data_IF_307566652811
#
_entry.id   IF_307566652811
#
_cell.length_a   1.000
_cell.length_b   1.000
_cell.length_c   1.000
_cell.angle_alpha   90.00
_cell.angle_beta   90.00
_cell.angle_gamma   90.00
#
_symmetry.space_group_name_H-M   'P 1'
#
loop_
_entity.id
_entity.type
_entity.pdbx_description
1 polymer ?
#
# COMPACT_ATOMS: atom_id res chain seq x y z
N UNK A 1 16.70 22.56 -15.39
CA UNK A 1 18.05 22.08 -14.76
C UNK A 1 19.25 23.39 -14.06
N UNK A 2 18.95 24.50 -14.04
CA UNK A 2 19.10 25.81 -13.39
C UNK A 2 18.45 25.70 -11.48
N UNK A 3 17.39 26.00 -11.65
CA UNK A 3 16.73 25.48 -10.19
C UNK A 3 16.71 24.74 -9.57
N UNK A 4 17.16 23.10 -10.22
CA UNK A 4 17.40 22.12 -9.17
C UNK A 4 19.06 22.23 -8.75
N UNK A 5 19.83 22.71 -9.51
CA UNK A 5 21.27 23.14 -8.73
C UNK A 5 21.22 23.89 -8.08
N UNK A 6 20.96 25.19 -7.75
CA UNK A 6 20.30 26.40 -6.86
C UNK A 6 19.54 25.57 -5.55
N UNK A 7 18.85 25.12 -5.52
CA UNK A 7 18.15 24.28 -4.98
C UNK A 7 19.02 22.91 -3.74
N UNK A 8 20.09 22.31 -5.05
CA UNK A 8 20.74 21.44 -4.22
C UNK A 8 21.86 22.49 -3.24
N UNK A 9 22.30 23.01 -3.92
CA UNK A 9 23.12 24.53 -3.32
C UNK A 9 22.61 24.93 -2.04
N UNK A 10 21.41 25.48 -1.84
CA UNK A 10 20.70 25.63 -1.05
C UNK A 10 20.87 24.44 0.17
N UNK A 11 20.15 23.65 -0.41
CA UNK A 11 19.82 22.20 0.49
C UNK A 11 21.31 21.69 1.28
N UNK A 12 22.58 21.63 0.70
CA UNK A 12 23.88 22.03 1.14
C UNK A 12 24.45 22.54 1.67
N UNK A 13 24.20 24.08 2.05
CA UNK A 13 24.49 25.14 2.30
C UNK A 13 23.80 24.48 4.09
N UNK A 14 22.54 24.31 3.71
CA UNK A 14 21.43 24.27 5.18
C UNK A 14 22.52 23.03 6.25
N UNK A 15 22.45 21.88 5.37
CA UNK A 15 22.73 20.46 5.69
C UNK A 15 24.24 20.97 6.60
N UNK A 16 25.05 21.62 6.03
CA UNK A 16 26.59 22.06 6.41
C UNK A 16 25.99 23.13 7.67
N UNK A 17 25.38 24.00 7.79
CA UNK A 17 25.26 24.66 8.48
C UNK A 17 24.29 23.77 9.95
N UNK A 18 23.95 22.76 9.84
CA UNK A 18 23.40 21.73 10.79
C UNK A 18 24.02 21.20 11.08
N UNK A 19 25.11 20.75 10.13
CA UNK A 19 26.38 19.89 11.07
C UNK A 19 27.38 20.61 11.95
N UNK A 20 27.49 22.22 11.49
CA UNK A 20 28.69 22.89 12.46
C UNK A 20 27.39 22.90 14.06
N UNK A 21 25.92 23.01 13.78
CA UNK A 21 25.34 23.25 14.73
C UNK A 21 25.59 21.64 15.62
N UNK A 22 25.70 20.81 15.17
CA UNK A 22 25.87 19.67 15.84
C UNK A 22 27.17 19.70 16.46
N UNK A 23 28.08 20.06 16.55
CA UNK A 23 29.63 20.24 16.20
C UNK A 23 29.82 21.22 17.84
N UNK A 24 29.01 22.33 17.58
CA UNK A 24 29.02 22.78 18.58
C UNK A 24 29.28 22.25 20.42
N UNK A 25 30.04 22.68 21.51
CA UNK A 25 30.27 22.21 22.66
C UNK A 25 29.45 22.24 23.99
N UNK A 26 28.29 22.84 23.48
CA UNK A 26 27.52 24.19 24.47
C UNK A 26 25.79 23.92 24.54
N UNK A 27 25.13 22.36 24.46
CA UNK A 27 23.92 22.73 24.70
C UNK A 27 23.84 21.97 26.18
N UNK A 28 23.38 22.15 27.10
CA UNK A 28 23.07 21.67 28.61
C UNK A 28 22.02 20.34 28.06
N UNK A 29 22.68 19.58 28.71
CA UNK A 29 21.64 18.76 28.66
C UNK A 29 20.58 18.63 29.18
N UNK A 30 19.43 18.53 28.42
CA UNK A 30 18.08 18.53 28.52
C UNK A 30 17.43 18.01 27.62
N UNK A 31 15.83 17.72 28.19
CA UNK A 31 14.78 16.83 27.04
C UNK A 31 14.78 17.41 25.66
N UNK A 32 14.69 18.79 25.27
CA UNK A 32 15.01 19.87 24.56
C UNK A 32 15.83 19.35 23.60
N UNK A 33 17.02 19.52 24.02
CA UNK A 33 18.19 19.03 23.04
C UNK A 33 18.63 17.58 22.66
N UNK A 34 17.67 16.58 23.64
CA UNK A 34 17.73 15.55 23.18
C UNK A 34 17.10 14.92 21.85
N UNK A 35 15.46 15.68 21.92
CA UNK A 35 14.79 15.79 21.07
C UNK A 35 15.44 16.35 19.70
N UNK A 36 15.91 17.66 19.93
CA UNK A 36 16.35 18.03 18.76
C UNK A 36 17.94 16.75 18.37
N UNK A 37 18.74 16.68 18.97
CA UNK A 37 19.62 15.59 18.23
C UNK A 37 19.11 14.27 17.97
N UNK A 38 17.93 13.61 18.24
CA UNK A 38 17.22 12.77 17.81
C UNK A 38 16.58 12.88 15.95
N UNK A 39 15.57 14.21 15.65
CA UNK A 39 15.89 15.05 14.92
C UNK A 39 16.65 15.28 13.97
N UNK A 40 17.93 15.38 14.48
CA UNK A 40 18.90 15.41 13.50
C UNK A 40 19.35 14.07 12.95
N UNK A 41 19.95 12.91 13.82
CA UNK A 41 20.04 12.08 13.57
C UNK A 41 19.21 11.22 12.20
N UNK A 42 17.82 11.46 12.42
CA UNK A 42 16.82 11.46 11.67
C UNK A 42 16.93 11.70 10.52
N UNK A 43 16.79 13.14 10.07
CA UNK A 43 16.79 13.76 8.89
C UNK A 43 17.95 13.97 8.09
N UNK A 44 18.81 13.97 8.95
CA UNK A 44 20.16 14.46 8.14
C UNK A 44 20.47 13.31 7.25
N UNK A 45 20.71 11.70 7.59
CA UNK A 45 21.02 10.81 5.98
C UNK A 45 19.69 10.93 5.27
N UNK A 46 18.63 11.12 5.48
CA UNK A 46 17.30 11.94 4.48
C UNK A 46 17.62 12.68 3.92
N UNK A 47 18.12 13.51 4.24
CA UNK A 47 18.54 14.84 3.38
C UNK A 47 19.77 14.51 2.58
N UNK A 48 20.31 13.93 2.82
CA UNK A 48 21.85 13.45 2.11
C UNK A 48 21.41 12.58 1.15
N UNK A 49 20.49 11.28 1.47
CA UNK A 49 19.68 10.95 0.00
C UNK A 49 19.01 11.80 -0.56
N UNK A 50 18.65 12.55 -0.38
CA UNK A 50 17.67 13.65 -1.63
C UNK A 50 19.03 14.22 -2.12
N UNK A 51 19.67 14.83 -1.84
CA UNK A 51 20.93 15.48 -2.60
C UNK A 51 21.51 14.34 -3.50
N UNK A 52 22.13 12.94 -3.03
CA UNK A 52 22.32 11.97 -4.01
C UNK A 52 21.52 11.81 -4.98
N UNK A 53 20.10 11.20 -4.08
CA UNK A 53 19.23 11.09 -5.62
C UNK A 53 18.70 12.27 -6.69
N UNK A 54 18.81 13.41 -6.46
CA UNK A 54 18.64 14.60 -6.80
C UNK A 54 19.50 14.38 -8.05
N UNK A 55 20.98 14.22 -8.01
CA UNK A 55 22.22 14.39 -8.81
C UNK A 55 22.44 13.68 -9.03
N UNK A 56 21.92 12.20 -9.19
CA UNK A 56 21.68 10.84 -9.67
C UNK A 56 20.85 11.62 -11.06
N UNK A 57 19.75 11.64 -10.37
CA UNK A 57 18.47 11.58 -11.64
C UNK A 57 18.24 12.83 -12.39
N UNK A 58 18.72 13.67 -11.71
CA UNK A 58 18.01 14.99 -12.72
C UNK A 58 19.35 15.50 -12.98
N UNK A 59 20.90 15.43 -12.42
CA UNK A 59 21.61 15.70 -12.89
C UNK A 59 22.51 15.04 -14.01
N UNK A 60 22.71 13.61 -13.26
CA UNK A 60 23.42 12.71 -14.01
C UNK A 60 22.19 11.97 -15.52
N UNK A 61 21.08 11.79 -14.84
CA UNK A 61 19.96 11.38 -15.68
C UNK A 61 20.51 9.87 -15.90
N UNK A 62 20.59 9.94 -14.67
CA UNK A 62 20.44 8.13 -14.12
C UNK A 62 18.87 7.85 -13.29
N UNK A 63 18.91 6.51 -14.05
CA UNK A 63 17.71 6.08 -13.64
C UNK A 63 17.73 5.53 -12.05
N UNK A 64 16.83 5.95 -11.19
CA UNK A 64 16.37 5.39 -9.49
C UNK A 64 15.35 4.52 -9.83
N UNK A 65 15.57 3.67 -9.23
CA UNK A 65 14.25 2.56 -8.97
C UNK A 65 13.03 3.28 -8.13
N UNK A 66 11.79 3.12 -8.67
CA UNK A 66 10.72 4.02 -7.81
C UNK A 66 11.02 3.32 -6.10
N UNK A 67 10.75 2.51 -5.63
CA UNK A 67 11.14 2.10 -4.58
C UNK A 67 12.55 2.51 -3.70
N UNK A 68 13.26 2.95 -4.52
CA UNK A 68 14.34 3.51 -3.70
C UNK A 68 14.50 5.14 -3.89
N UNK A 69 13.40 5.76 -4.32
CA UNK A 69 12.53 7.21 -4.17
C UNK A 69 12.66 7.34 -2.74
N UNK A 70 13.24 8.63 -2.24
CA UNK A 70 12.88 9.24 -1.31
C UNK A 70 11.99 10.50 -1.79
N UNK A 71 10.43 10.35 -1.41
CA UNK A 71 9.71 11.07 -1.77
C UNK A 71 8.66 12.60 -1.00
N UNK A 72 9.64 12.00 0.39
CA UNK A 72 8.84 12.93 1.32
C UNK A 72 10.07 12.68 2.46
N UNK A 73 10.58 14.03 2.92
CA UNK A 73 11.28 13.88 4.22
C UNK A 73 10.34 13.64 5.40
N UNK A 74 9.24 13.67 5.39
CA UNK A 74 8.81 14.13 7.02
C UNK A 74 7.76 12.19 7.01
N UNK A 75 7.45 12.44 5.23
CA UNK A 75 6.64 10.71 5.46
C UNK A 75 7.55 9.69 4.56
N UNK A 76 8.82 8.95 5.03
CA UNK A 76 10.30 8.44 4.40
C UNK A 76 9.75 7.11 3.31
N UNK A 77 8.83 6.57 4.72
CA UNK A 77 7.62 5.05 3.80
C UNK A 77 7.02 5.24 2.93
N UNK A 78 6.59 6.59 2.34
CA UNK A 78 5.56 6.79 1.86
C UNK A 78 6.20 6.12 0.56
N UNK A 79 5.19 5.33 -0.45
CA UNK A 79 5.72 4.97 -1.97
C UNK A 79 4.94 5.57 -2.70
N UNK A 80 5.86 5.53 -4.16
CA UNK A 80 5.49 6.10 -5.31
C UNK A 80 4.45 4.72 -6.00
N UNK A 81 2.89 4.82 -6.04
CA UNK A 81 1.64 4.08 -6.68
C UNK A 81 1.65 4.71 -7.89
N UNK A 82 1.87 4.05 -9.12
CA UNK A 82 1.33 4.40 -10.48
C UNK A 82 0.76 3.49 -11.06
N UNK A 83 -0.79 3.98 -10.99
CA UNK A 83 -2.05 3.16 -11.77
C UNK A 83 -1.80 3.45 -13.34
N UNK A 84 -1.35 2.56 -13.68
CA UNK A 84 -1.62 2.78 -15.18
C UNK A 84 -0.95 4.38 -15.35
N UNK A 85 -2.10 4.72 -16.64
CA UNK A 85 -1.84 6.49 -17.49
C UNK A 85 -2.45 7.30 -16.30
N UNK A 86 -2.65 7.07 -15.29
CA UNK A 86 -3.11 8.19 -14.64
C UNK A 86 -1.92 8.92 -13.23
N UNK A 87 -2.41 9.91 -13.22
CA UNK A 87 -1.22 10.63 -11.63
C UNK A 87 -0.49 10.03 -10.94
N UNK A 88 0.21 9.99 -10.48
CA UNK A 88 1.22 9.53 -9.38
C UNK A 88 0.55 9.79 -8.11
N UNK A 89 -0.08 8.68 -7.71
CA UNK A 89 -0.41 9.19 -6.27
C UNK A 89 0.83 8.56 -5.14
N UNK A 90 0.74 8.65 -3.69
CA UNK A 90 1.78 8.75 -3.11
C UNK A 90 1.04 8.02 -1.60
N UNK A 91 2.10 6.81 -1.22
CA UNK A 91 0.99 6.41 -0.27
C UNK A 91 1.54 4.92 0.20
N UNK A 92 0.15 3.92 0.75
CA UNK A 92 1.05 2.66 0.99
C UNK A 92 -0.19 1.61 -0.26
N UNK A 93 0.23 0.81 -0.70
CA UNK A 93 -0.49 -0.24 -0.91
C UNK A 93 -1.52 -0.89 -0.22
N UNK A 94 -2.80 -1.00 -0.39
CA UNK A 94 -3.85 -1.99 0.23
C UNK A 94 -4.34 -2.88 -0.21
N UNK A 95 -4.38 -4.10 0.48
CA UNK A 95 -5.31 -5.23 -0.09
C UNK A 95 -5.69 -6.04 0.57
N UNK A 96 -7.21 -6.70 0.43
CA UNK A 96 -7.93 -6.59 1.24
C UNK A 96 -8.93 -7.87 0.70
N UNK A 97 -9.27 -8.52 1.67
CA UNK A 97 -10.37 -9.55 1.60
C UNK A 97 -11.50 -9.49 2.59
N UNK A 98 -12.88 -9.79 1.77
CA UNK A 98 -13.77 -9.72 1.94
C UNK A 98 -15.31 -11.06 2.02
N UNK A 99 -16.05 -11.25 2.43
CA UNK A 99 -16.77 -12.58 2.09
C UNK A 99 -18.50 -11.67 2.11
N UNK A 100 -18.91 -13.00 2.15
CA UNK A 100 -20.46 -12.97 1.87
C UNK A 100 -21.38 -12.30 2.69
N UNK A 101 -20.76 -11.79 3.75
CA UNK A 101 -21.42 -10.29 5.16
C UNK A 101 -20.62 -8.92 4.42
N UNK A 102 -20.22 -9.37 3.30
CA UNK A 102 -19.40 -7.65 3.23
C UNK A 102 -18.65 -7.28 4.18
N UNK A 103 -18.59 -7.63 5.20
CA UNK A 103 -17.65 -7.37 6.47
C UNK A 103 -15.93 -7.83 6.13
N UNK A 104 -14.92 -6.95 5.63
CA UNK A 104 -13.45 -6.98 5.73
C UNK A 104 -12.96 -7.90 6.54
N UNK A 105 -12.54 -9.16 5.55
CA UNK A 105 -11.80 -10.25 6.91
C UNK A 105 -10.04 -10.15 6.83
N UNK A 106 -9.53 -9.38 6.35
CA UNK A 106 -8.40 -9.16 5.95
C UNK A 106 -7.98 -7.76 5.56
N UNK A 107 -6.65 -7.30 5.97
CA UNK A 107 -6.33 -6.45 4.97
C UNK A 107 -4.73 -6.38 5.49
N UNK A 108 -3.92 -6.21 4.31
CA UNK A 108 -2.79 -6.05 4.57
C UNK A 108 -2.07 -4.45 3.45
N UNK A 109 -1.13 -4.05 4.48
CA UNK A 109 -0.66 -2.50 4.03
C UNK A 109 0.49 -3.31 3.25
N UNK A 110 0.88 -3.04 2.46
CA UNK A 110 1.67 -3.56 1.71
C UNK A 110 3.12 -2.70 1.77
N UNK A 111 4.37 -2.94 1.79
CA UNK A 111 5.49 -2.34 1.43
C UNK A 111 5.82 -2.00 -0.11
N UNK A 112 6.21 -0.77 -0.13
CA UNK A 112 6.04 -0.37 -1.74
C UNK A 112 4.77 -0.56 -2.44
N UNK A 113 4.96 -1.54 -4.05
CA UNK A 113 4.14 -1.05 -5.11
C UNK A 113 4.39 -2.43 -5.53
N UNK A 114 3.54 -3.89 -4.89
CA UNK A 114 3.79 -5.16 -5.79
C UNK A 114 2.90 -4.81 -6.43
N UNK A 115 3.41 -5.82 -8.12
CA UNK A 115 2.25 -6.14 -8.16
C UNK A 115 1.10 -6.66 -8.19
N UNK A 116 -0.30 -6.69 -8.24
CA UNK A 116 -1.04 -7.28 -7.91
C UNK A 116 -1.19 -8.96 -8.02
N UNK A 117 -0.75 -9.17 -9.10
CA UNK A 117 -0.95 -10.20 -9.71
C UNK A 117 0.09 -11.50 -8.41
N UNK A 118 0.81 -10.80 -7.88
CA UNK A 118 2.11 -10.79 -6.78
C UNK A 118 1.71 -11.11 -5.20
N UNK A 119 -0.18 -10.54 -5.02
CA UNK A 119 -0.57 -10.76 -4.16
C UNK A 119 -1.48 -11.34 -3.66
N UNK A 120 -1.99 -12.34 -4.95
CA UNK A 120 -3.12 -13.59 -5.22
C UNK A 120 -2.87 -14.30 -3.88
N UNK A 121 -1.84 -15.13 -4.10
CA UNK A 121 -1.83 -16.88 -3.32
C UNK A 121 -1.23 -16.02 -2.03
N UNK A 122 -0.71 -15.25 -1.53
CA UNK A 122 0.14 -14.58 0.17
C UNK A 122 -1.32 -13.99 0.40
N UNK A 123 -2.75 -13.56 -0.33
CA UNK A 123 -3.85 -13.49 0.46
C UNK A 123 -4.80 -14.99 0.69
N UNK A 124 -4.47 -15.61 -0.25
CA UNK A 124 -5.39 -17.13 0.16
C UNK A 124 -4.93 -18.11 1.32
N UNK A 125 -3.12 -17.48 1.12
CA UNK A 125 -2.69 -18.34 2.29
C UNK A 125 -2.94 -18.04 3.83
N UNK A 126 -2.73 -16.62 4.04
CA UNK A 126 -3.01 -16.14 4.70
C UNK A 126 -4.79 -16.28 5.48
N UNK A 127 -5.61 -16.34 4.62
CA UNK A 127 -7.13 -16.81 4.58
C UNK A 127 -7.14 -18.15 5.20
N UNK A 128 -6.47 -19.05 4.59
CA UNK A 128 -6.32 -20.32 4.63
C UNK A 128 -5.58 -20.85 6.18
N UNK A 129 -4.71 -19.60 6.71
CA UNK A 129 -4.14 -20.02 8.00
C UNK A 129 -5.33 -19.47 9.49
N UNK A 130 -5.94 -18.66 8.79
CA UNK A 130 -7.10 -17.65 9.51
C UNK A 130 -8.28 -18.76 9.80
N UNK A 131 -9.13 -18.89 8.80
CA UNK A 131 -10.01 -19.88 8.59
C UNK A 131 -9.40 -21.65 8.80
N UNK A 132 -8.95 -21.63 8.55
CA UNK A 132 -8.50 -23.74 8.38
C UNK A 132 -8.54 -24.48 7.08
N UNK A 133 -9.40 -23.44 5.94
CA UNK A 133 -9.78 -23.90 4.72
C UNK A 133 -9.67 -23.09 3.96
N UNK A 134 -9.63 -23.30 2.44
CA UNK A 134 -9.35 -22.50 1.38
C UNK A 134 -10.75 -22.22 1.00
N UNK A 135 -11.43 -20.82 0.66
CA UNK A 135 -12.71 -20.48 0.44
C UNK A 135 -13.18 -21.34 -1.09
N UNK A 136 -14.27 -22.27 -1.11
CA UNK A 136 -15.00 -22.77 -2.13
C UNK A 136 -15.17 -22.10 -3.31
N UNK A 137 -15.57 -20.91 -3.18
CA UNK A 137 -15.87 -19.76 -4.38
C UNK A 137 -14.54 -18.85 -4.22
N UNK A 138 -14.03 -17.96 -5.04
CA UNK A 138 -13.07 -16.47 -4.66
C UNK A 138 -13.31 -15.77 -5.81
N UNK A 139 -13.54 -14.63 -5.72
CA UNK A 139 -13.41 -13.49 -7.17
C UNK A 139 -11.97 -12.23 -6.69
N UNK A 140 -11.55 -12.32 -7.57
CA UNK A 140 -10.57 -11.26 -7.88
C UNK A 140 -10.43 -10.27 -8.95
N UNK A 141 -10.36 -8.82 -9.00
CA UNK A 141 -9.81 -7.75 -10.16
C UNK A 141 -8.97 -8.54 -11.02
N UNK A 142 -8.90 -7.78 -11.79
CA UNK A 142 -8.33 -8.45 -13.10
C UNK A 142 -6.89 -8.29 -13.23
N UNK A 143 -6.10 -7.33 -12.18
CA UNK A 143 -4.80 -7.21 -11.68
C UNK A 143 -4.31 -8.48 -11.39
N UNK A 144 -5.05 -9.10 -10.77
CA UNK A 144 -4.43 -10.73 -10.31
C UNK A 144 -4.67 -11.85 -10.90
N UNK A 145 -4.90 -11.70 -12.46
CA UNK A 145 -5.41 -12.36 -13.52
C UNK A 145 -3.97 -13.37 -14.06
N UNK A 146 -3.28 -14.19 -13.38
CA UNK A 146 -2.11 -15.12 -14.56
C UNK A 146 -2.87 -16.68 -14.74
N UNK A 147 -1.86 -17.46 -15.62
CA UNK A 147 -1.93 -18.51 -15.06
C UNK A 147 -1.75 -19.33 -14.10
N UNK A 148 -0.15 -18.94 -13.32
CA UNK A 148 0.42 -19.55 -11.97
C UNK A 148 -0.46 -18.84 -11.00
N UNK A 149 -1.38 -18.26 -10.78
CA UNK A 149 -2.96 -17.24 -9.99
C UNK A 149 -3.41 -18.97 -9.82
N UNK A 150 -3.75 -18.95 -11.52
CA UNK A 150 -4.79 -19.88 -11.35
C UNK A 150 -4.93 -21.00 -10.77
N UNK A 151 -3.34 -21.75 -11.03
CA UNK A 151 -3.03 -22.62 -11.32
C UNK A 151 -2.69 -22.62 -9.49
N UNK A 152 -2.24 -21.82 -8.58
CA UNK A 152 -1.88 -21.70 -7.11
C UNK A 152 -2.84 -21.85 -6.54
N UNK A 153 -4.22 -20.94 -6.77
CA UNK A 153 -5.75 -21.18 -6.31
C UNK A 153 -6.23 -22.40 -6.49
N UNK A 154 -6.15 -23.19 -7.85
CA UNK A 154 -6.90 -24.60 -7.83
C UNK A 154 -6.08 -25.74 -6.57
N UNK A 155 -4.72 -25.33 -6.63
CA UNK A 155 -3.95 -26.31 -6.27
C UNK A 155 -4.23 -25.88 -4.07
N UNK A 156 -4.42 -24.82 -4.09
CA UNK A 156 -4.73 -24.55 -2.84
C UNK A 156 -6.30 -24.90 -2.54
N UNK A 157 -6.92 -25.80 -3.36
CA UNK A 157 -8.31 -26.20 -2.75
C UNK A 157 -9.30 -25.09 -3.40
N UNK A 158 -9.51 -24.50 -4.22
CA UNK A 158 -10.13 -23.34 -4.45
C UNK A 158 -10.86 -24.20 -5.98
N UNK A 159 -12.26 -24.23 -5.72
CA UNK A 159 -13.16 -25.15 -6.94
C UNK A 159 -13.35 -23.86 -7.81
N UNK A 160 -13.67 -22.30 -7.38
CA UNK A 160 -14.15 -21.24 -8.41
C UNK A 160 -13.52 -20.39 -8.37
N UNK A 161 -12.37 -20.15 -9.16
CA UNK A 161 -11.69 -19.16 -8.71
C UNK A 161 -12.09 -18.11 -9.71
N UNK A 162 -13.05 -16.67 -9.87
CA UNK A 162 -12.69 -15.85 -10.90
C UNK A 162 -12.20 -14.64 -11.41
N UNK A 163 -11.71 -14.51 -12.05
CA UNK A 163 -10.63 -13.21 -12.52
C UNK A 163 -11.92 -12.28 -13.52
N UNK A 164 -11.81 -10.66 -13.00
CA UNK A 164 -12.56 -9.82 -13.87
C UNK A 164 -12.21 -9.81 -15.14
N UNK A 165 -11.04 -10.00 -15.30
CA UNK A 165 -10.22 -9.90 -16.78
C UNK A 165 -9.40 -11.22 -17.09
N UNK A 166 -9.84 -11.46 -18.16
CA UNK A 166 -9.35 -13.00 -18.14
C UNK A 166 -7.75 -12.75 -18.77
N UNK A 167 -7.28 -12.40 -19.07
CA UNK A 167 -5.61 -12.33 -19.39
C UNK A 167 -5.44 -13.61 -20.02
N UNK A 168 -6.09 -13.99 -21.05
CA UNK A 168 -5.57 -15.20 -21.79
C UNK A 168 -5.64 -16.48 -21.21
N UNK A 169 -6.87 -16.46 -20.04
CA UNK A 169 -7.51 -17.56 -19.09
C UNK A 169 -8.96 -17.67 -19.74
N UNK A 170 -9.41 -18.90 -20.17
CA UNK A 170 -10.57 -19.37 -20.22
C UNK A 170 -11.45 -19.79 -19.43
N UNK A 171 -12.60 -19.46 -19.32
CA UNK A 171 -13.80 -19.29 -18.09
C UNK A 171 -13.84 -20.75 -17.67
N UNK A 172 -13.59 -21.67 -18.71
CA UNK A 172 -14.15 -23.42 -18.52
C UNK A 172 -13.00 -23.54 -17.07
N UNK A 173 -11.58 -22.88 -16.91
CA UNK A 173 -10.47 -23.40 -16.50
C UNK A 173 -10.96 -22.31 -15.07
N UNK A 174 -11.08 -21.57 -15.15
CA UNK A 174 -11.51 -20.73 -13.82
C UNK A 174 -12.83 -21.12 -12.70
N UNK A 175 -13.77 -21.41 -13.59
CA UNK A 175 -15.02 -21.73 -12.68
C UNK A 175 -15.59 -22.72 -13.29
N UNK A 176 -16.85 -24.06 -12.73
CA UNK A 176 -17.62 -25.23 -13.00
C UNK A 176 -18.63 -24.35 -13.78
N UNK A 177 -18.96 -23.03 -13.75
CA UNK A 177 -19.97 -22.68 -14.68
C UNK A 177 -20.17 -21.83 -15.40
N UNK A 178 -20.36 -20.81 -16.45
CA UNK A 178 -20.93 -19.54 -17.09
C UNK A 178 -21.64 -19.04 -15.96
N UNK A 179 -22.59 -19.27 -15.32
CA UNK A 179 -23.58 -18.79 -14.50
C UNK A 179 -22.69 -18.60 -12.74
N UNK A 180 -21.61 -19.64 -12.75
CA UNK A 180 -21.09 -19.36 -11.61
C UNK A 180 -19.87 -17.90 -11.87
N UNK A 181 -19.57 -18.29 -13.42
CA UNK A 181 -18.56 -16.77 -13.07
C UNK A 181 -19.59 -15.49 -13.56
N UNK A 182 -20.58 -15.49 -13.87
CA UNK A 182 -21.27 -14.12 -13.70
C UNK A 182 -22.04 -13.82 -12.44
N UNK A 183 -21.74 -14.64 -11.30
CA UNK A 183 -22.32 -14.81 -10.20
C UNK A 183 -21.02 -14.14 -9.03
N UNK A 184 -19.82 -15.04 -9.75
CA UNK A 184 -18.53 -14.14 -8.96
C UNK A 184 -17.95 -13.02 -9.46
N UNK A 185 -18.54 -12.59 -10.69
CA UNK A 185 -18.35 -11.11 -11.27
C UNK A 185 -18.79 -10.26 -10.72
N UNK A 186 -20.19 -10.46 -10.44
CA UNK A 186 -20.80 -9.44 -9.81
C UNK A 186 -21.05 -9.49 -7.84
N UNK A 187 -20.38 -10.46 -7.73
CA UNK A 187 -19.88 -10.32 -6.07
C UNK A 187 -18.71 -9.56 -6.00
N UNK A 188 -17.39 -9.67 -7.03
CA UNK A 188 -16.50 -8.45 -6.98
C UNK A 188 -16.41 -7.12 -7.16
N UNK A 189 -17.88 -6.63 -8.31
CA UNK A 189 -18.36 -5.87 -8.00
C UNK A 189 -19.13 -4.81 -6.46
N UNK A 190 -19.57 -6.06 -6.01
CA UNK A 190 -19.64 -5.50 -4.32
C UNK A 190 -18.30 -5.12 -3.64
N UNK A 191 -17.33 -6.09 -4.14
CA UNK A 191 -15.97 -5.46 -2.74
C UNK A 191 -15.77 -3.97 -3.85
N UNK A 192 -15.82 -3.94 -5.11
CA UNK A 192 -15.88 -2.60 -5.30
C UNK A 192 -16.63 -1.49 -4.76
N UNK A 193 -17.78 -1.93 -4.30
CA UNK A 193 -18.62 -0.56 -3.63
C UNK A 193 -17.80 -0.49 -2.13
N UNK A 194 -17.81 -1.82 -1.61
CA UNK A 194 -17.56 -1.52 -0.71
C UNK A 194 -15.83 -0.80 0.10
N UNK A 195 -14.82 -0.76 -1.08
CA UNK A 195 -13.75 0.16 -1.31
C UNK A 195 -14.07 1.52 -1.15
N UNK A 196 -15.16 1.60 -2.13
CA UNK A 196 -15.54 3.16 -2.31
C UNK A 196 -16.11 3.62 -1.33
N UNK A 197 -16.95 2.69 -0.64
CA UNK A 197 -17.44 3.17 0.73
C UNK A 197 -16.23 3.69 1.84
N UNK A 198 -15.14 2.66 1.40
CA UNK A 198 -13.85 2.82 2.82
C UNK A 198 -13.41 4.09 2.77
N UNK A 199 -13.32 4.49 1.35
CA UNK A 199 -12.74 5.70 1.14
C UNK A 199 -13.67 6.76 1.54
N UNK A 200 -14.67 6.96 0.83
CA UNK A 200 -15.76 8.38 1.00
C UNK A 200 -16.13 8.14 2.44
N UNK A 201 -16.42 7.66 2.94
CA UNK A 201 -17.13 7.56 4.34
C UNK A 201 -16.17 7.17 5.59
N UNK A 202 -15.11 6.49 4.91
CA UNK A 202 -14.37 5.78 6.50
C UNK A 202 -13.21 6.29 6.67
N UNK A 203 -12.39 7.12 5.51
CA UNK A 203 -11.02 7.89 5.84
C UNK A 203 -10.14 7.27 4.70
N UNK A 204 -10.48 6.23 4.10
CA UNK A 204 -9.06 5.51 3.43
C UNK A 204 -8.96 6.40 1.80
N UNK A 205 -9.45 7.34 1.75
CA UNK A 205 -9.16 7.61 0.87
C UNK A 205 -7.86 8.73 0.93
N UNK A 206 -7.67 8.88 2.31
CA UNK A 206 -6.14 10.15 2.65
C UNK A 206 -6.09 9.98 4.18
N UNK A 207 -4.86 9.35 4.54
CA UNK A 207 -4.44 9.37 5.87
C UNK A 207 -3.78 10.41 6.27
N UNK A 208 -4.56 11.25 7.59
CA UNK A 208 -4.04 12.56 7.78
C UNK A 208 -2.84 12.27 8.94
N UNK A 209 -2.93 10.95 9.26
CA UNK A 209 -2.26 10.59 10.45
C UNK A 209 -0.81 10.77 9.95
N UNK A 210 0.77 10.72 10.61
CA UNK A 210 1.87 11.06 10.29
C UNK A 210 2.71 9.97 10.67
N UNK A 211 3.49 9.24 9.77
CA UNK A 211 4.28 8.01 10.44
C UNK A 211 3.94 6.38 10.13
N UNK A 212 4.39 5.69 9.63
CA UNK A 212 4.26 4.91 9.15
C UNK A 212 3.06 3.65 10.18
N UNK A 213 3.26 3.75 11.23
CA UNK A 213 2.59 3.04 12.33
C UNK A 213 1.32 3.35 12.80
N UNK A 214 1.29 5.02 12.73
CA UNK A 214 -0.24 5.57 12.82
C UNK A 214 -0.71 5.56 11.48
N UNK A 215 -0.17 5.36 10.38
CA UNK A 215 -0.75 5.15 8.94
C UNK A 215 -1.63 3.83 9.05
N UNK A 216 -0.53 3.00 9.80
CA UNK A 216 -1.60 1.24 9.81
C UNK A 216 -2.56 1.49 10.68
N UNK A 217 -2.28 2.20 12.04
CA UNK A 217 -3.25 2.20 13.07
C UNK A 217 -4.81 3.12 12.46
N UNK A 218 -4.25 3.91 11.43
CA UNK A 218 -5.46 4.56 10.68
C UNK A 218 -6.06 3.77 10.06
N UNK A 219 -5.60 2.75 8.91
CA UNK A 219 -5.85 2.41 7.87
C UNK A 219 -6.87 1.06 8.81
N UNK A 220 -6.53 0.39 9.86
CA UNK A 220 -7.14 -0.56 10.43
C UNK A 220 -8.17 0.55 10.95
N UNK A 221 -8.38 1.38 12.06
CA UNK A 221 -9.04 2.09 12.33
C UNK A 221 -10.63 2.38 11.39
N UNK A 222 -10.32 2.73 10.03
CA UNK A 222 -11.43 2.50 9.31
C UNK A 222 -11.95 1.43 8.68
N UNK A 223 -11.36 0.23 9.03
CA UNK A 223 -11.67 -0.93 8.62
C UNK A 223 -12.64 -1.24 9.67
N UNK A 224 -12.17 -0.63 10.97
CA UNK A 224 -12.84 -1.41 12.21
C UNK A 224 -14.39 -0.82 11.91
N UNK A 225 -14.00 0.50 11.87
CA UNK A 225 -15.80 1.33 11.83
C UNK A 225 -16.55 1.21 10.84
N UNK A 226 -16.18 0.62 9.90
CA UNK A 226 -16.91 -0.04 8.86
C UNK A 226 -17.24 -1.75 8.75
N UNK A 227 -16.76 -2.01 9.45
CA UNK A 227 -17.18 -3.60 9.95
C UNK A 227 -18.43 -3.22 11.08
N UNK A 228 -18.22 -2.21 11.86
CA UNK A 228 -18.56 -2.34 13.49
C UNK A 228 -20.45 -1.69 12.41
N UNK A 229 -20.07 -0.75 11.81
CA UNK A 229 -21.66 -0.17 10.93
C UNK A 229 -22.20 -1.31 9.91
N UNK A 230 -21.60 -2.22 9.84
CA UNK A 230 -22.44 -3.08 9.20
C UNK A 230 -23.00 -3.92 9.85
N UNK A 231 -22.25 -4.75 11.21
CA UNK A 231 -22.61 -5.70 11.80
C UNK A 231 -23.80 -4.99 12.46
N UNK A 232 -23.70 -4.15 12.67
CA UNK A 232 -25.10 -3.11 13.65
C UNK A 232 -26.42 -3.46 12.54
N UNK A 233 -26.27 -3.40 11.37
CA UNK A 233 -27.18 -3.64 10.37
C UNK A 233 -27.75 -5.27 9.97
N UNK A 234 -26.48 -5.76 10.21
CA UNK A 234 -26.97 -7.05 10.23
C UNK A 234 -27.94 -7.69 11.75
N UNK A 235 -29.42 -8.08 10.51
CA UNK A 235 -30.22 -8.86 11.75
C UNK A 235 -29.77 -10.20 12.01
N UNK A 236 -30.19 -10.50 13.51
CA UNK A 236 -29.87 -11.59 14.30
C UNK A 236 -30.67 -12.88 13.27
N UNK A 237 -29.71 -13.77 12.92
CA UNK A 237 -30.38 -14.94 11.96
C UNK A 237 -30.77 -16.04 13.21
#
# INVERSE_FOLDING_TARGET
MKHYRELLKITRTTLSYLEQAVERPTLAVGPAVELWQAQVCHYKPLIERIIAQTERRVLAGEPVPAGDKLVSLFEPHADIIVKGSRDVDYGHKLNLTTGRSGLILDLVVEAGNPADSERLLPMLERHIAFYGQAPRQAAADGGYASRENLSGAKACGIRDMAFHKKCGLKIEDMVTSRWVYRKLRNFRAGIEAGISCLKRAYGLGRCTWRGLDHFKAYVWSSVVAYNLALFARLRPT
#
